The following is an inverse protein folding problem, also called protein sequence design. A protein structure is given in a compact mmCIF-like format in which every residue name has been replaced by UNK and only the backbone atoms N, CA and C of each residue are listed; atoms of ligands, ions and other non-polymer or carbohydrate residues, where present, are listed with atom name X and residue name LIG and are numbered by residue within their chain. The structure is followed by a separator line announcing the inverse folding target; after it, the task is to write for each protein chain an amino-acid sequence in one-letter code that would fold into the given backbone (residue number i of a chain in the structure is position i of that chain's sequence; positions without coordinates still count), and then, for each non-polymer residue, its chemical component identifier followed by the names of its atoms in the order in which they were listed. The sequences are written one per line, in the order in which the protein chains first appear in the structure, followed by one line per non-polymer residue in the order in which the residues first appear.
data_IF_161504114949
#
_entry.id   IF_161504114949
#
_cell.length_a   1.000
_cell.length_b   1.000
_cell.length_c   1.000
_cell.angle_alpha   90.00
_cell.angle_beta   90.00
_cell.angle_gamma   90.00
#
_symmetry.space_group_name_H-M   'P 1'
#
loop_
_entity.id
_entity.type
_entity.pdbx_description
1 polymer ?
#
# COMPACT_ATOMS: atom_id res chain seq x y z
N UNK A 1 -17.94 -14.39 -11.59
CA UNK A 1 -16.91 -14.92 -12.17
C UNK A 1 -15.59 -14.12 -11.87
N UNK A 2 -14.41 -14.84 -11.75
CA UNK A 2 -13.14 -14.08 -11.84
C UNK A 2 -12.79 -13.46 -13.38
N UNK A 3 -12.09 -12.21 -13.65
CA UNK A 3 -11.94 -11.54 -14.82
C UNK A 3 -10.94 -12.56 -15.45
N UNK A 4 -10.76 -12.87 -16.41
CA UNK A 4 -9.41 -12.96 -17.63
C UNK A 4 -8.69 -12.25 -17.95
N UNK A 5 -8.97 -10.63 -18.06
CA UNK A 5 -8.44 -9.35 -18.05
C UNK A 5 -7.16 -9.37 -17.06
N UNK A 6 -6.61 -10.42 -15.77
CA UNK A 6 -5.49 -10.49 -14.97
C UNK A 6 -4.55 -10.65 -15.53
N UNK A 7 -4.37 -11.30 -16.98
CA UNK A 7 -3.57 -12.06 -18.00
C UNK A 7 -2.71 -10.63 -18.13
N UNK A 8 -3.16 -9.47 -18.43
CA UNK A 8 -3.15 -7.92 -18.77
C UNK A 8 -1.86 -7.66 -18.58
N UNK A 9 -0.58 -7.44 -20.02
CA UNK A 9 0.65 -7.39 -19.75
C UNK A 9 0.49 -6.32 -18.93
N UNK A 10 -0.18 -4.96 -19.18
CA UNK A 10 -0.49 -3.92 -17.98
C UNK A 10 -0.01 -4.21 -16.59
N UNK A 11 -0.62 -5.43 -15.97
CA UNK A 11 -0.31 -5.55 -14.31
C UNK A 11 0.99 -5.91 -14.26
N UNK A 12 1.89 -6.49 -15.09
CA UNK A 12 3.24 -6.87 -14.85
C UNK A 12 4.01 -6.24 -15.11
N UNK A 13 3.60 -5.02 -16.33
CA UNK A 13 4.78 -3.10 -16.10
C UNK A 13 4.37 -2.57 -14.98
N UNK A 14 2.93 -2.83 -14.42
CA UNK A 14 2.80 -1.99 -13.18
C UNK A 14 3.79 -2.98 -12.08
N UNK A 15 3.88 -3.91 -11.66
CA UNK A 15 4.19 -4.55 -10.94
C UNK A 15 5.79 -4.07 -10.83
N UNK A 16 6.30 -4.54 -12.36
CA UNK A 16 7.62 -4.14 -12.43
C UNK A 16 8.00 -2.66 -12.49
N UNK A 17 6.89 -1.93 -12.80
CA UNK A 17 7.80 -0.11 -12.81
C UNK A 17 7.46 -0.11 -11.27
N UNK A 18 6.61 -0.19 -10.40
CA UNK A 18 6.64 -0.09 -8.70
C UNK A 18 7.55 -0.48 -8.32
N UNK A 19 8.33 -1.39 -8.54
CA UNK A 19 9.91 -2.21 -7.86
C UNK A 19 10.92 -1.06 -8.47
N UNK A 20 10.95 -0.96 -9.57
CA UNK A 20 11.70 0.17 -10.00
C UNK A 20 11.58 1.27 -9.74
N UNK A 21 10.34 1.91 -9.35
CA UNK A 21 10.28 3.35 -8.70
C UNK A 21 10.80 2.96 -6.75
N UNK A 22 10.43 1.88 -6.43
CA UNK A 22 10.87 2.26 -5.04
C UNK A 22 12.22 1.95 -4.77
N UNK A 23 12.63 1.25 -6.05
CA UNK A 23 14.26 1.23 -5.69
C UNK A 23 15.10 2.28 -5.93
N UNK A 24 14.32 2.78 -7.63
CA UNK A 24 15.29 4.41 -7.19
C UNK A 24 15.00 5.08 -6.53
N UNK A 25 13.83 5.44 -5.82
CA UNK A 25 13.60 6.58 -4.73
C UNK A 25 14.64 6.12 -3.91
N UNK A 26 14.92 5.09 -3.01
CA UNK A 26 15.51 4.70 -1.99
C UNK A 26 17.01 5.01 -2.40
N UNK A 27 17.39 4.53 -3.40
CA UNK A 27 18.69 4.88 -4.06
C UNK A 27 18.64 6.50 -4.23
N UNK A 28 18.04 7.29 -4.31
CA UNK A 28 17.97 8.72 -4.51
C UNK A 28 18.04 9.19 -2.87
N UNK A 29 17.35 8.91 -2.23
CA UNK A 29 17.37 9.30 -0.51
C UNK A 29 18.82 8.69 0.41
N UNK A 30 18.88 7.19 -0.08
CA UNK A 30 20.42 7.12 0.47
C UNK A 30 21.65 8.02 0.02
N UNK A 31 21.54 8.43 -1.32
CA UNK A 31 22.62 9.36 -1.49
C UNK A 31 22.31 10.88 -1.46
N UNK A 32 21.39 10.95 -1.25
CA UNK A 32 20.67 12.63 -0.26
C UNK A 32 21.82 12.49 0.92
N UNK A 33 21.19 11.45 1.37
CA UNK A 33 21.71 11.62 2.96
C UNK A 33 23.40 11.55 3.09
N UNK A 34 23.89 10.56 2.25
CA UNK A 34 25.15 10.46 2.22
C UNK A 34 25.95 12.35 2.05
N UNK A 35 25.41 12.45 1.12
CA UNK A 35 26.05 13.64 0.28
C UNK A 35 25.94 14.69 1.68
N UNK A 36 24.54 14.77 2.40
CA UNK A 36 24.37 15.98 2.90
C UNK A 36 25.12 16.27 4.30
N UNK A 37 25.01 14.96 4.89
CA UNK A 37 25.93 14.39 5.96
C UNK A 37 27.58 14.23 6.15
N UNK A 38 27.93 14.32 4.83
CA UNK A 38 29.21 14.86 4.48
C UNK A 38 29.29 16.33 4.66
N UNK A 39 28.51 17.06 3.58
CA UNK A 39 28.95 18.32 3.79
C UNK A 39 28.58 19.10 5.32
N UNK A 40 27.91 18.42 5.43
CA UNK A 40 27.61 18.90 7.41
C UNK A 40 28.62 18.66 8.17
N UNK A 41 29.67 17.43 7.83
CA UNK A 41 30.65 17.31 8.97
C UNK A 41 31.95 17.93 7.97
N UNK A 42 31.51 18.64 6.91
CA UNK A 42 32.94 19.57 6.28
C UNK A 42 32.46 21.04 7.25
N UNK A 43 31.77 21.37 7.01
CA UNK A 43 31.34 22.66 7.69
C UNK A 43 30.73 23.06 8.97
N UNK A 44 30.46 22.15 9.94
CA UNK A 44 29.95 22.23 10.99
C UNK A 44 30.77 22.18 11.94
N UNK A 45 31.00 22.85 12.94
CA UNK A 45 31.95 22.79 14.35
C UNK A 45 31.16 22.01 15.21
N UNK A 46 30.28 21.61 15.02
CA UNK A 46 29.37 20.62 15.75
C UNK A 46 29.83 18.91 16.37
N UNK A 47 30.03 18.76 14.51
CA UNK A 47 30.29 17.51 14.62
C UNK A 47 31.28 17.29 13.09
N UNK A 48 32.75 16.44 13.52
CA UNK A 48 33.30 16.53 12.60
C UNK A 48 33.36 14.98 11.86
N UNK A 49 34.26 15.18 10.16
CA UNK A 49 33.85 13.64 9.82
C UNK A 49 35.34 13.24 10.66
N UNK A 50 34.81 12.01 10.74
CA UNK A 50 34.19 10.82 9.86
C UNK A 50 32.90 10.48 11.18
N UNK A 51 32.50 11.04 11.95
CA UNK A 51 31.42 10.78 12.49
C UNK A 51 30.28 10.98 12.09
N UNK A 52 29.89 12.25 11.18
CA UNK A 52 28.80 12.80 10.68
C UNK A 52 28.34 11.90 9.86
N UNK A 53 29.49 11.70 8.66
CA UNK A 53 29.47 10.81 7.68
C UNK A 53 29.53 9.29 7.65
N UNK A 54 29.70 8.50 9.02
CA UNK A 54 29.04 7.80 9.44
C UNK A 54 27.10 7.83 9.98
N UNK A 55 26.89 8.30 10.25
CA UNK A 55 25.55 8.86 10.44
C UNK A 55 24.78 8.63 9.62
N UNK A 56 25.30 9.69 8.41
CA UNK A 56 24.97 9.21 6.74
C UNK A 56 24.83 8.05 6.26
N UNK A 57 25.69 7.32 6.34
CA UNK A 57 25.91 5.52 5.75
C UNK A 57 25.07 5.27 6.54
N UNK A 58 24.92 5.05 7.65
CA UNK A 58 23.50 4.35 8.89
C UNK A 58 21.88 4.61 8.00
N UNK A 59 21.77 5.91 8.02
CA UNK A 59 20.89 6.31 7.07
C UNK A 59 20.42 5.98 5.92
N UNK A 60 21.50 5.63 5.19
CA UNK A 60 21.59 5.45 3.65
C UNK A 60 21.39 4.17 3.41
N UNK A 61 22.02 3.16 3.99
CA UNK A 61 22.04 1.91 4.62
C UNK A 61 20.64 1.50 4.72
N UNK A 62 19.55 2.14 5.78
CA UNK A 62 18.35 2.02 6.50
C UNK A 62 17.82 2.42 5.09
N UNK A 63 17.61 3.19 3.89
CA UNK A 63 16.47 3.74 3.14
C UNK A 63 16.86 2.68 1.81
N UNK A 64 18.04 1.71 1.24
CA UNK A 64 18.57 0.61 0.76
C UNK A 64 17.58 -0.31 1.29
N UNK A 65 17.83 -0.87 2.31
CA UNK A 65 17.16 -2.20 3.06
C UNK A 65 15.56 -2.12 3.12
N UNK A 66 15.03 -1.11 3.45
CA UNK A 66 14.00 -0.80 3.43
C UNK A 66 13.16 -1.17 1.84
N UNK A 67 13.98 -0.45 0.88
CA UNK A 67 13.66 -0.77 -0.94
C UNK A 67 13.37 -1.47 -1.35
N UNK A 68 14.96 -2.46 -0.93
CA UNK A 68 15.18 -4.14 -0.89
C UNK A 68 14.06 -5.17 -0.13
N UNK A 69 13.56 -4.89 0.65
CA UNK A 69 13.02 -5.56 1.45
C UNK A 69 11.40 -5.28 0.94
N UNK A 70 11.06 -3.68 0.85
CA UNK A 70 9.67 -4.08 0.48
C UNK A 70 9.39 -4.42 -0.88
N UNK A 71 10.31 -4.90 -2.16
CA UNK A 71 10.30 -5.06 -2.99
C UNK A 71 10.74 -6.93 -3.17
N UNK A 72 11.26 -7.17 -2.21
CA UNK A 72 11.02 -8.46 -1.82
C UNK A 72 9.77 -9.17 -1.32
N UNK A 73 9.39 -8.64 -0.15
CA UNK A 73 7.61 -8.60 0.36
C UNK A 73 7.03 -8.47 -0.53
N UNK A 74 7.06 -7.74 -1.63
CA UNK A 74 6.31 -8.35 -2.99
C UNK A 74 6.42 -9.19 -3.71
N UNK A 75 7.50 -9.43 -3.95
CA UNK A 75 7.69 -10.64 -5.20
C UNK A 75 7.61 -11.99 -4.22
N UNK A 76 7.36 -12.33 -3.15
CA UNK A 76 7.24 -13.11 -2.12
C UNK A 76 5.73 -13.62 -1.97
N UNK A 77 4.89 -12.61 -2.13
CA UNK A 77 3.10 -12.35 -2.27
C UNK A 77 2.90 -13.53 -3.01
N UNK A 78 1.66 -14.34 -2.88
CA UNK A 78 1.33 -15.72 -3.39
C UNK A 78 -0.14 -14.69 -4.03
N UNK A 79 -0.38 -15.41 -4.91
CA UNK A 79 -2.54 -15.19 -5.03
C UNK A 79 -2.74 -16.28 -4.41
N UNK A 80 -4.23 -15.70 -3.95
CA UNK A 80 -4.91 -16.60 -3.01
C UNK A 80 -6.29 -16.56 -3.15
N UNK A 81 -7.26 -17.02 -2.39
CA UNK A 81 -8.71 -16.95 -2.53
C UNK A 81 -9.08 -16.95 -1.32
N UNK A 82 -10.09 -16.23 -0.66
CA UNK A 82 -10.97 -16.02 0.59
C UNK A 82 -12.29 -15.99 0.25
N UNK A 83 -12.86 -15.05 1.47
CA UNK A 83 -13.75 -14.82 1.53
C UNK A 83 -14.07 -13.44 3.01
N UNK A 84 -14.89 -12.73 2.58
CA UNK A 84 -15.31 -12.02 3.70
C UNK A 84 -16.56 -12.17 4.89
N UNK A 85 -15.61 -12.79 6.25
CA UNK A 85 -16.32 -12.85 7.31
C UNK A 85 -16.50 -12.44 8.45
N UNK A 86 -16.56 -10.88 7.68
CA UNK A 86 -16.97 -10.05 9.49
C UNK A 86 -16.71 -8.60 8.69
N UNK A 87 -17.09 -7.71 9.35
CA UNK A 87 -17.18 -6.42 8.95
C UNK A 87 -17.50 -5.88 10.73
N UNK A 88 -16.59 -4.35 10.91
CA UNK A 88 -16.61 -3.60 12.48
C UNK A 88 -16.87 -2.16 11.94
N UNK A 89 -17.13 -1.27 12.90
CA UNK A 89 -17.23 -0.02 12.96
C UNK A 89 -16.77 0.24 14.51
N UNK A 90 -16.10 0.40 14.58
CA UNK A 90 -15.49 1.31 16.02
C UNK A 90 -15.22 2.23 15.60
N UNK A 91 -15.56 3.51 17.02
CA UNK A 91 -15.05 4.71 17.28
C UNK A 91 -13.49 4.48 17.92
N UNK A 92 -12.71 5.27 17.89
CA UNK A 92 -11.18 5.49 17.98
C UNK A 92 -11.18 7.29 18.94
N UNK A 93 -10.65 7.25 19.60
CA UNK A 93 -9.75 8.51 19.93
C UNK A 93 -8.65 8.46 19.57
N UNK A 94 -8.05 9.04 18.56
CA UNK A 94 -6.29 9.79 18.06
C UNK A 94 -6.26 11.54 18.77
N UNK A 95 -4.93 10.86 19.08
CA UNK A 95 -4.64 11.99 19.16
C UNK A 95 -3.75 12.70 18.10
N UNK A 96 -3.96 13.87 17.85
CA UNK A 96 -3.38 14.70 16.14
C UNK A 96 -2.78 15.65 17.21
N UNK A 97 -1.21 16.10 16.38
CA UNK A 97 -0.45 17.30 17.22
C UNK A 97 0.77 16.36 17.51
N UNK A 98 1.88 17.36 17.82
CA UNK A 98 2.96 16.86 18.13
C UNK A 98 3.72 18.20 18.87
N UNK A 99 3.95 17.96 20.33
CA UNK A 99 4.43 19.05 20.88
C UNK A 99 3.24 19.63 21.53
N UNK A 100 2.70 21.04 21.85
CA UNK A 100 1.84 21.70 22.39
C UNK A 100 0.60 21.76 22.27
N UNK A 101 0.30 21.50 20.70
CA UNK A 101 -0.75 21.78 19.59
C UNK A 101 -1.62 19.79 20.02
N UNK A 102 -1.25 19.06 20.89
CA UNK A 102 -1.76 17.95 20.97
C UNK A 102 -3.31 18.09 21.28
N UNK A 103 -4.27 17.07 20.69
CA UNK A 103 -5.83 17.99 20.57
C UNK A 103 -6.58 15.96 20.33
N UNK A 104 -7.38 15.93 20.69
CA UNK A 104 -7.87 14.36 20.96
C UNK A 104 -9.06 14.44 19.97
N UNK A 105 -8.92 13.81 18.82
CA UNK A 105 -10.48 13.54 17.77
C UNK A 105 -11.17 12.56 17.47
N UNK A 106 -11.92 12.33 17.88
CA UNK A 106 -12.51 11.04 17.50
C UNK A 106 -13.15 10.70 16.09
N UNK A 107 -12.61 8.98 15.90
CA UNK A 107 -12.87 8.71 14.44
C UNK A 107 -12.80 7.45 14.50
N UNK A 108 -14.11 7.37 13.08
CA UNK A 108 -14.70 6.45 12.94
C UNK A 108 -13.84 5.17 12.54
N UNK A 109 -13.56 3.87 12.69
CA UNK A 109 -12.62 3.10 12.27
C UNK A 109 -13.63 2.07 11.50
N UNK A 110 -13.61 1.74 10.08
CA UNK A 110 -14.44 0.93 9.43
C UNK A 110 -13.41 -0.09 9.18
N UNK A 111 -13.99 -1.59 9.42
CA UNK A 111 -13.26 -2.61 8.97
C UNK A 111 -13.70 -3.74 8.20
N UNK A 112 -13.27 -4.29 7.42
CA UNK A 112 -13.27 -5.18 6.97
C UNK A 112 -12.41 -5.90 6.65
N UNK A 113 -12.93 -7.68 7.10
CA UNK A 113 -12.43 -8.86 7.53
C UNK A 113 -11.99 -10.01 6.20
N UNK A 114 -11.61 -10.43 5.76
CA UNK A 114 -10.83 -11.41 4.97
C UNK A 114 -10.15 -12.30 5.56
N UNK A 115 -10.90 -13.38 5.22
CA UNK A 115 -10.44 -14.58 5.61
C UNK A 115 -9.86 -15.49 4.35
N UNK A 116 -8.52 -15.92 3.94
CA UNK A 116 -7.76 -16.14 3.30
C UNK A 116 -8.28 -17.97 3.65
N UNK A 117 -8.67 -18.97 2.19
CA UNK A 117 -8.67 -20.44 2.04
C UNK A 117 -7.52 -21.08 3.42
N UNK A 118 -6.69 -20.42 3.50
CA UNK A 118 -5.65 -20.91 4.64
C UNK A 118 -5.86 -20.43 5.61
N UNK A 119 -6.68 -19.82 6.49
CA UNK A 119 -7.19 -19.50 7.89
C UNK A 119 -6.18 -18.02 7.80
N UNK A 120 -5.52 -17.21 7.48
CA UNK A 120 -5.36 -16.29 7.57
C UNK A 120 -6.04 -14.87 7.38
N UNK A 121 -6.42 -14.18 8.12
CA UNK A 121 -7.03 -13.24 8.62
C UNK A 121 -5.93 -12.06 8.07
N UNK A 122 -7.20 -11.28 7.25
CA UNK A 122 -6.67 -10.44 6.33
C UNK A 122 -7.86 -8.54 6.87
N UNK A 123 -7.04 -7.81 7.70
CA UNK A 123 -8.05 -6.59 7.72
C UNK A 123 -8.24 -5.25 6.39
N UNK A 124 -8.62 -5.09 5.91
CA UNK A 124 -9.02 -4.05 5.44
C UNK A 124 -9.74 -2.75 6.91
N UNK A 125 -8.71 -1.24 6.22
CA UNK A 125 -9.40 -0.46 7.35
C UNK A 125 -9.04 0.60 6.93
N UNK A 126 -10.18 1.50 7.34
CA UNK A 126 -9.90 2.69 6.93
C UNK A 126 -10.99 4.02 7.85
N UNK A 127 -10.74 4.99 8.04
CA UNK A 127 -10.59 5.95 9.14
C UNK A 127 -11.92 7.00 8.26
N UNK A 128 -12.69 7.16 9.11
CA UNK A 128 -13.79 7.89 8.60
C UNK A 128 -14.19 8.38 7.42
N UNK A 129 -13.58 6.94 6.39
CA UNK A 129 -14.30 6.53 5.03
C UNK A 129 -14.74 4.99 5.16
N UNK A 130 -16.17 5.38 4.35
CA UNK A 130 -17.29 3.80 4.81
C UNK A 130 -17.26 3.12 3.42
N UNK A 131 -16.62 3.87 2.15
CA UNK A 131 -16.59 3.43 0.86
C UNK A 131 -15.58 1.95 0.98
N UNK A 132 -14.67 1.61 0.98
CA UNK A 132 -14.43 -0.21 1.06
C UNK A 132 -15.33 -1.06 2.48
N UNK A 133 -15.95 -0.10 2.83
CA UNK A 133 -16.85 -1.09 3.63
C UNK A 133 -18.34 -1.53 3.57
N UNK A 134 -18.62 -0.33 2.47
CA UNK A 134 -19.81 -0.30 2.15
C UNK A 134 -19.87 -1.56 0.69
N UNK A 135 -18.74 -1.75 -0.06
CA UNK A 135 -18.43 -1.85 -0.99
C UNK A 135 -18.15 -3.55 -0.99
N UNK A 136 -18.00 -4.06 -0.07
CA UNK A 136 -18.13 -5.83 0.71
C UNK A 136 -19.05 -6.17 1.48
N UNK A 137 -19.37 -7.21 1.29
CA UNK A 137 -20.44 -7.75 1.95
C UNK A 137 -19.75 -9.03 2.30
N UNK A 138 -20.61 -9.34 3.63
CA UNK A 138 -20.30 -10.92 4.39
C UNK A 138 -20.33 -11.98 3.19
N UNK A 139 -19.55 -13.00 3.06
CA UNK A 139 -19.89 -13.82 2.32
C UNK A 139 -19.14 -13.75 0.76
N UNK A 140 -18.74 -12.70 0.21
CA UNK A 140 -18.06 -12.06 -0.80
C UNK A 140 -16.99 -12.91 -0.99
N UNK A 141 -16.80 -13.79 -1.93
CA UNK A 141 -15.64 -14.20 -2.12
C UNK A 141 -14.48 -13.25 -3.34
N UNK A 142 -13.81 -13.53 -2.47
CA UNK A 142 -12.44 -12.44 -3.33
C UNK A 142 -11.33 -13.58 -3.17
N UNK A 143 -10.65 -12.56 -4.46
CA UNK A 143 -9.28 -13.23 -4.83
C UNK A 143 -8.20 -11.80 -4.49
N UNK A 144 -7.29 -12.32 -3.81
CA UNK A 144 -5.94 -11.48 -3.95
C UNK A 144 -5.07 -12.13 -5.29
N UNK A 145 -4.25 -10.72 -6.35
CA UNK A 145 -3.51 -11.04 -6.95
C UNK A 145 -2.31 -10.94 -6.66
N UNK A 146 -1.08 -11.93 -6.72
CA UNK A 146 0.36 -11.65 -6.72
C UNK A 146 0.84 -10.14 -6.91
N UNK A 147 1.10 -9.37 -6.03
CA UNK A 147 2.00 -8.30 -6.13
C UNK A 147 1.06 -6.82 -6.19
N UNK A 148 0.34 -7.19 -6.81
CA UNK A 148 -1.60 -6.43 -6.56
C UNK A 148 -1.74 -5.80 -4.94
N UNK A 149 -2.15 -4.69 -4.87
CA UNK A 149 -3.24 -4.15 -3.85
C UNK A 149 -4.20 -4.05 -3.49
N UNK A 150 -5.18 -4.76 -4.09
CA UNK A 150 -6.84 -5.04 -3.68
C UNK A 150 -6.98 -6.30 -3.89
N UNK A 151 -7.86 -6.48 -3.79
CA UNK A 151 -8.86 -7.78 -3.90
C UNK A 151 -9.54 -7.53 -5.17
N UNK A 152 -10.27 -8.67 -5.59
CA UNK A 152 -11.18 -8.62 -6.85
C UNK A 152 -11.94 -9.58 -6.39
N UNK A 153 -13.38 -9.26 -6.13
CA UNK A 153 -14.66 -9.83 -5.91
C UNK A 153 -15.29 -10.52 -7.13
N UNK A 154 -15.67 -12.05 -6.82
CA UNK A 154 -15.82 -12.96 -7.44
C UNK A 154 -17.45 -12.41 -8.52
N UNK A 155 -18.24 -12.19 -7.55
CA UNK A 155 -19.63 -11.43 -7.94
C UNK A 155 -20.10 -10.04 -7.95
N UNK A 156 -19.63 -9.22 -9.12
CA UNK A 156 -19.91 -7.43 -9.34
C UNK A 156 -20.62 -7.03 -9.77
N UNK A 157 -22.17 -8.18 -10.29
CA UNK A 157 -23.39 -7.91 -11.26
C UNK A 157 -24.10 -6.74 -9.94
N UNK A 158 -23.94 -6.38 -9.14
CA UNK A 158 -24.96 -5.17 -8.27
C UNK A 158 -23.79 -3.81 -8.07
N UNK A 159 -22.39 -4.36 -8.44
CA UNK A 159 -21.80 -3.18 -7.99
C UNK A 159 -21.76 -1.86 -9.48
N UNK A 160 -21.72 -0.78 -8.34
CA UNK A 160 -21.86 0.87 -8.96
C UNK A 160 -20.31 1.11 -9.39
N UNK A 161 -19.46 0.65 -8.36
CA UNK A 161 -17.95 1.17 -8.38
C UNK A 161 -17.34 -0.05 -8.72
N UNK A 162 -16.07 -0.09 -8.80
CA UNK A 162 -14.60 -1.07 -8.83
C UNK A 162 -13.68 -0.27 -8.51
N UNK A 163 -12.80 -1.08 -7.45
CA UNK A 163 -11.29 -0.81 -7.01
C UNK A 163 -10.39 -1.75 -8.32
N UNK A 164 -9.17 -1.05 -8.72
CA UNK A 164 -8.51 -1.09 -8.99
C UNK A 164 -7.66 -2.34 -8.72
N UNK A 165 -7.27 -3.33 -8.45
CA UNK A 165 -6.67 -4.37 -8.56
C UNK A 165 -5.27 -4.32 -8.23
N UNK A 166 -4.75 -2.82 -9.00
CA UNK A 166 -3.41 -2.65 -8.85
C UNK A 166 -3.13 -1.81 -8.33
N UNK A 167 -3.87 -0.43 -8.17
CA UNK A 167 -3.52 0.94 -7.53
C UNK A 167 -4.87 1.05 -6.37
N UNK A 168 -5.30 0.27 -6.12
CA UNK A 168 -6.81 0.45 -5.02
C UNK A 168 -7.41 1.79 -5.18
N UNK A 169 -7.47 2.19 -6.56
CA UNK A 169 -8.47 3.65 -6.93
C UNK A 169 -9.86 3.02 -7.15
N UNK A 170 -10.81 4.10 -6.74
CA UNK A 170 -11.85 3.72 -6.75
C UNK A 170 -12.05 4.13 -8.50
N UNK A 171 -12.91 3.49 -9.43
CA UNK A 171 -13.45 4.04 -10.62
C UNK A 171 -14.70 3.57 -10.63
N UNK A 172 -15.63 3.64 -11.59
CA UNK A 172 -16.75 3.46 -12.22
C UNK A 172 -16.78 1.92 -12.62
N UNK A 173 -17.98 1.51 -12.44
CA UNK A 173 -18.08 -0.55 -13.38
C UNK A 173 -17.51 -0.34 -14.78
N UNK A 174 -18.32 0.84 -15.15
CA UNK A 174 -18.45 0.87 -16.81
C UNK A 174 -17.31 1.53 -16.93
N UNK A 175 -16.46 2.03 -16.97
CA UNK A 175 -14.65 1.67 -17.21
C UNK A 175 -14.25 0.67 -17.52
N UNK A 176 -13.32 0.61 -18.32
CA UNK A 176 -12.34 -0.72 -18.99
C UNK A 176 -11.51 -0.35 -18.22
N UNK A 177 -10.81 0.89 -18.14
CA UNK A 177 -9.04 1.49 -17.43
C UNK A 177 -9.50 1.56 -16.23
N UNK A 178 -8.36 1.56 -15.04
CA UNK A 178 -8.42 2.84 -14.39
C UNK A 178 -7.84 3.95 -14.17
N UNK A 179 -8.70 5.24 -14.76
CA UNK A 179 -8.40 6.39 -14.33
C UNK A 179 -6.86 6.35 -14.19
N UNK A 180 -6.26 6.16 -13.02
CA UNK A 180 -5.04 6.08 -12.17
C UNK A 180 -3.65 5.67 -12.83
N UNK A 181 -3.72 4.58 -12.98
CA UNK A 181 -3.14 3.40 -13.49
C UNK A 181 -2.98 2.86 -14.88
N UNK A 182 -4.26 2.97 -15.25
CA UNK A 182 -4.45 2.69 -16.61
C UNK A 182 -4.49 1.21 -16.76
N UNK A 183 -4.65 0.50 -15.83
CA UNK A 183 -4.38 -1.25 -15.35
C UNK A 183 -6.07 -1.44 -16.09
N UNK A 184 -6.42 -2.48 -16.70
CA UNK A 184 -8.04 -3.14 -17.02
C UNK A 184 -8.54 -3.27 -15.62
N UNK A 185 -9.57 -2.97 -15.86
CA UNK A 185 -10.38 -2.72 -14.08
C UNK A 185 -10.73 -4.40 -14.47
N UNK A 186 -11.02 -5.24 -13.73
CA UNK A 186 -11.35 -6.64 -13.20
C UNK A 186 -12.77 -6.83 -13.15
N UNK A 187 -13.48 -6.60 -13.75
CA UNK A 187 -14.48 -6.99 -14.54
C UNK A 187 -15.34 -7.76 -14.52
#
# INVERSE_FOLDING_TARGET
MYSSKILDPAFSKYVKDSNRWSMWFASFLAIVALSGFYIYGETSSEMDNPESAGIGAIIACMFLLIGRSSTRKRRRNKTWDGYVTDKKIKKKSKNIGSGSDEHWINVLVYTVTIESEDGRLVHLTADDDSTVYDYYEIGDRVRHHKGLNSFEKYDKSNDTIIFCNACASKNDIKDDLCFRCKCPLLK
#
